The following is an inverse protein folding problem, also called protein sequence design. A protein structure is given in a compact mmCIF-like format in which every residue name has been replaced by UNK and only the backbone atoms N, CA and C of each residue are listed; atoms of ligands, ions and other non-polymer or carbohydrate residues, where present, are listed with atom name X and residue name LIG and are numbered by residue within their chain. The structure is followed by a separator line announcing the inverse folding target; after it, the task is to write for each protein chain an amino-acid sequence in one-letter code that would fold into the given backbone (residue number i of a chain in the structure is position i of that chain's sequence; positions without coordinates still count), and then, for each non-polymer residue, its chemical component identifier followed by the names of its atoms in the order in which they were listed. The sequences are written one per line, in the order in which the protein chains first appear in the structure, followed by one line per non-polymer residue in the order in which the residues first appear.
data_IF_648010652929
#
_entry.id   IF_648010652929
#
_cell.length_a   1.000
_cell.length_b   1.000
_cell.length_c   1.000
_cell.angle_alpha   90.00
_cell.angle_beta   90.00
_cell.angle_gamma   90.00
#
_symmetry.space_group_name_H-M   'P 1'
#
loop_
_entity.id
_entity.type
_entity.pdbx_description
1 polymer ?
#
# COMPACT_ATOMS: atom_id res chain seq x y z
N UNK A 1 -60.02 49.59 12.64
CA UNK A 1 -59.25 49.78 11.31
C UNK A 1 -59.40 47.84 11.59
N UNK A 2 -59.75 47.19 10.93
CA UNK A 2 -59.83 45.53 10.48
C UNK A 2 -58.35 44.64 10.54
N UNK A 3 -57.74 44.00 11.21
CA UNK A 3 -57.00 43.37 10.41
C UNK A 3 -57.56 42.28 10.17
N UNK A 4 -57.42 41.94 8.58
CA UNK A 4 -58.24 40.48 8.28
C UNK A 4 -57.22 39.57 8.68
N UNK A 5 -57.46 39.00 9.52
CA UNK A 5 -56.67 37.69 9.60
C UNK A 5 -56.67 36.55 8.42
N UNK A 6 -55.67 36.73 7.40
CA UNK A 6 -55.72 36.01 6.55
C UNK A 6 -55.73 34.44 6.80
N UNK A 7 -56.80 33.21 6.64
CA UNK A 7 -56.34 32.14 7.53
C UNK A 7 -55.80 31.37 5.97
N UNK A 8 -54.77 30.58 5.79
CA UNK A 8 -54.03 29.94 5.54
C UNK A 8 -54.55 28.88 5.05
N UNK A 9 -55.07 28.64 3.34
CA UNK A 9 -55.63 26.96 3.49
C UNK A 9 -55.00 26.04 3.78
N UNK A 10 -55.26 24.73 3.84
CA UNK A 10 -54.57 23.38 3.87
C UNK A 10 -53.64 23.45 3.18
N UNK A 11 -53.89 23.55 1.76
CA UNK A 11 -52.96 23.95 0.81
C UNK A 11 -51.63 24.91 0.78
N UNK A 12 -52.11 26.20 1.46
CA UNK A 12 -50.87 26.81 1.10
C UNK A 12 -50.33 26.52 2.57
N UNK A 13 -50.70 25.85 3.50
CA UNK A 13 -50.24 25.18 4.41
C UNK A 13 -48.93 23.96 4.29
N UNK A 14 -49.41 23.62 3.41
CA UNK A 14 -48.54 22.11 2.60
C UNK A 14 -48.14 22.37 1.41
N UNK A 15 -48.24 23.56 0.82
CA UNK A 15 -46.93 23.95 0.04
C UNK A 15 -45.73 24.68 0.73
N UNK A 16 -45.79 25.96 1.92
CA UNK A 16 -45.08 26.18 2.66
C UNK A 16 -44.04 25.33 3.93
N UNK A 17 -44.80 23.87 3.77
CA UNK A 17 -44.17 22.58 4.59
C UNK A 17 -43.18 22.32 3.62
N UNK A 18 -43.83 21.74 2.02
CA UNK A 18 -42.41 21.38 1.18
C UNK A 18 -41.91 21.94 0.85
N UNK A 19 -41.80 23.52 0.64
CA UNK A 19 -40.66 24.17 0.31
C UNK A 19 -39.53 24.28 1.57
N UNK A 20 -40.13 24.28 2.61
CA UNK A 20 -39.47 24.46 4.04
C UNK A 20 -38.34 23.53 3.71
N UNK A 21 -39.08 22.00 3.55
CA UNK A 21 -38.35 20.25 3.47
C UNK A 21 -37.19 20.20 2.04
N UNK A 22 -37.86 21.02 1.66
CA UNK A 22 -37.18 21.27 0.07
C UNK A 22 -36.08 21.97 0.15
N UNK A 23 -35.85 23.08 0.79
CA UNK A 23 -34.41 23.84 1.17
C UNK A 23 -33.67 23.24 2.12
N UNK A 24 -34.15 22.47 2.76
CA UNK A 24 -33.50 21.78 4.46
C UNK A 24 -32.41 21.19 3.46
N UNK A 25 -33.59 20.25 2.43
CA UNK A 25 -32.60 18.70 1.62
C UNK A 25 -31.70 19.05 1.07
N UNK A 26 -31.46 20.75 0.38
CA UNK A 26 -30.31 21.39 -0.50
C UNK A 26 -29.18 21.86 0.55
N UNK A 27 -29.61 22.43 1.61
CA UNK A 27 -29.02 23.55 2.43
C UNK A 27 -27.90 22.01 2.97
N UNK A 28 -28.50 20.88 3.33
CA UNK A 28 -27.92 19.75 3.66
C UNK A 28 -26.58 18.81 2.74
N UNK A 29 -26.79 18.87 1.46
CA UNK A 29 -26.30 19.26 0.04
C UNK A 29 -25.12 19.33 -0.01
N UNK A 30 -25.13 20.75 0.24
CA UNK A 30 -23.89 21.58 0.55
C UNK A 30 -22.36 21.26 1.68
N UNK A 31 -22.98 21.22 2.81
CA UNK A 31 -22.29 20.38 3.85
C UNK A 31 -21.91 18.81 3.34
N UNK A 32 -22.60 18.05 2.78
CA UNK A 32 -22.60 16.74 2.15
C UNK A 32 -20.86 16.66 1.77
N UNK A 33 -21.13 17.77 0.80
CA UNK A 33 -20.31 18.03 -0.15
C UNK A 33 -18.42 18.66 0.38
N UNK A 34 -18.94 18.99 1.51
CA UNK A 34 -17.34 19.22 2.12
C UNK A 34 -16.75 18.25 3.02
N UNK A 35 -17.54 16.86 3.39
CA UNK A 35 -17.23 16.23 4.06
C UNK A 35 -16.45 15.04 3.21
N UNK A 36 -16.79 14.45 2.02
CA UNK A 36 -15.61 13.96 0.94
C UNK A 36 -14.23 14.05 0.51
N UNK A 37 -14.62 15.71 0.67
CA UNK A 37 -13.00 16.54 0.25
C UNK A 37 -12.01 16.28 1.75
N UNK A 38 -12.93 15.89 3.00
CA UNK A 38 -11.84 15.41 4.16
C UNK A 38 -11.86 14.14 4.65
N UNK A 39 -12.25 13.16 3.22
CA UNK A 39 -11.92 11.57 4.11
C UNK A 39 -10.81 11.81 3.77
N UNK A 40 -9.88 10.58 5.52
CA UNK A 40 -8.69 10.31 5.56
C UNK A 40 -8.94 9.25 3.93
N UNK A 41 -8.54 9.44 2.55
CA UNK A 41 -8.81 8.76 1.13
C UNK A 41 -8.83 9.64 0.07
N UNK A 42 -8.61 10.65 0.14
CA UNK A 42 -7.45 11.41 -1.06
C UNK A 42 -6.24 11.34 -1.39
N UNK A 43 -5.97 10.01 -0.64
CA UNK A 43 -4.72 9.77 -0.59
C UNK A 43 -3.88 9.38 -1.70
N UNK A 44 -2.36 10.07 -2.00
CA UNK A 44 -1.37 8.97 -2.46
C UNK A 44 -0.80 8.15 -2.13
N UNK A 45 -1.44 7.07 -2.34
CA UNK A 45 -1.14 5.82 -1.91
C UNK A 45 -1.21 4.62 -2.84
N UNK A 46 0.28 3.96 -2.77
CA UNK A 46 -0.10 2.64 -4.23
C UNK A 46 -0.35 1.68 -3.98
N UNK A 47 -1.72 1.67 -3.01
CA UNK A 47 -2.31 0.95 -2.69
C UNK A 47 -3.05 -0.49 -3.20
N UNK A 48 -2.75 -1.50 -4.27
CA UNK A 48 -2.84 -2.19 -4.61
C UNK A 48 -2.60 -1.91 -6.46
N UNK A 49 -1.04 -1.65 -5.91
CA UNK A 49 -0.57 -1.22 -7.33
C UNK A 49 0.69 -2.38 -7.75
N UNK A 50 0.87 -2.99 -8.75
CA UNK A 50 0.70 -4.04 -9.00
C UNK A 50 1.73 -4.32 -10.30
N UNK A 51 3.04 -3.95 -10.82
CA UNK A 51 3.37 -3.91 -12.01
C UNK A 51 3.86 -4.98 -12.67
N UNK A 52 3.68 -4.99 -13.93
CA UNK A 52 4.22 -5.94 -14.51
C UNK A 52 5.58 -6.23 -14.59
N UNK A 53 6.33 -7.71 -14.37
CA UNK A 53 7.57 -7.57 -14.17
C UNK A 53 8.64 -7.79 -15.22
N UNK A 54 9.56 -7.72 -15.47
CA UNK A 54 10.60 -8.35 -16.38
C UNK A 54 10.42 -10.24 -16.46
N UNK A 55 9.99 -10.58 -15.61
CA UNK A 55 10.08 -12.25 -15.22
C UNK A 55 9.05 -12.50 -14.42
N UNK A 56 8.37 -13.25 -14.63
CA UNK A 56 6.87 -13.76 -13.68
C UNK A 56 7.77 -14.27 -12.70
N UNK A 57 8.16 -14.03 -11.87
CA UNK A 57 8.61 -14.22 -10.80
C UNK A 57 7.40 -14.60 -9.75
N UNK A 58 7.09 -15.38 -8.73
CA UNK A 58 6.14 -15.99 -8.11
C UNK A 58 6.56 -16.33 -6.40
N UNK A 59 6.53 -15.49 -5.90
CA UNK A 59 6.55 -15.39 -4.41
C UNK A 59 5.54 -16.74 -4.10
N UNK A 60 4.45 -16.96 -4.14
CA UNK A 60 3.34 -18.19 -3.85
C UNK A 60 4.02 -19.69 -4.17
N UNK A 61 5.18 -19.42 -5.20
CA UNK A 61 5.92 -20.79 -5.45
C UNK A 61 6.91 -20.62 -4.42
N UNK A 62 7.86 -19.71 -4.24
CA UNK A 62 8.91 -19.48 -3.55
C UNK A 62 8.50 -19.69 -2.23
N UNK A 63 8.18 -18.66 -1.65
CA UNK A 63 7.82 -18.46 -0.04
C UNK A 63 6.78 -19.49 0.43
N UNK A 64 5.68 -19.65 -0.33
CA UNK A 64 4.36 -20.42 -0.29
C UNK A 64 4.70 -22.07 -0.70
N UNK A 65 4.55 -22.41 -1.41
CA UNK A 65 4.52 -23.45 -1.85
C UNK A 65 5.75 -24.68 -1.54
N UNK A 66 7.39 -23.94 -1.52
CA UNK A 66 8.65 -24.32 -1.24
C UNK A 66 8.95 -23.85 -0.24
N UNK A 67 8.04 -23.04 1.07
CA UNK A 67 8.46 -22.73 1.79
C UNK A 67 10.07 -21.91 2.36
N UNK A 68 10.46 -21.52 1.50
CA UNK A 68 11.59 -20.85 1.58
C UNK A 68 11.44 -19.45 2.32
N UNK A 69 12.16 -19.31 2.87
CA UNK A 69 12.21 -18.08 4.25
C UNK A 69 12.59 -16.64 3.35
N UNK A 70 11.48 -15.63 3.86
CA UNK A 70 12.12 -14.61 3.13
C UNK A 70 13.64 -13.95 3.43
N UNK A 71 14.01 -14.17 4.17
CA UNK A 71 15.52 -13.64 4.28
C UNK A 71 16.47 -14.31 3.40
N UNK A 72 16.47 -15.36 3.21
CA UNK A 72 16.92 -16.51 2.04
C UNK A 72 17.45 -15.15 0.86
N UNK A 73 16.59 -14.53 0.48
CA UNK A 73 16.23 -13.63 -0.79
C UNK A 73 16.65 -12.23 -0.61
N UNK A 74 16.06 -11.99 0.65
CA UNK A 74 16.01 -10.80 1.24
C UNK A 74 17.08 -10.50 2.03
N UNK A 75 18.14 -11.13 2.41
CA UNK A 75 19.23 -10.95 3.42
C UNK A 75 19.66 -9.72 4.37
N UNK A 76 19.57 -8.99 3.36
CA UNK A 76 19.88 -7.79 3.84
C UNK A 76 18.79 -7.09 5.20
N UNK A 77 17.85 -7.26 4.96
CA UNK A 77 16.58 -6.89 5.65
C UNK A 77 16.92 -6.52 7.20
N UNK A 78 17.90 -7.80 8.14
CA UNK A 78 17.80 -7.67 9.36
C UNK A 78 19.22 -6.73 9.74
N UNK A 79 20.11 -5.91 8.68
CA UNK A 79 21.05 -5.56 8.89
C UNK A 79 21.55 -3.81 8.20
N UNK A 80 20.49 -3.68 7.01
CA UNK A 80 20.64 -2.70 6.64
C UNK A 80 19.27 -1.74 6.20
N UNK A 81 19.21 -0.97 5.88
CA UNK A 81 18.05 0.37 5.38
C UNK A 81 17.51 -0.38 4.35
N UNK A 82 18.18 -1.22 3.96
CA UNK A 82 17.36 -1.46 2.26
C UNK A 82 16.84 -3.01 2.69
N UNK A 83 16.20 -3.78 2.59
CA UNK A 83 16.37 -5.26 1.71
C UNK A 83 16.88 -5.84 0.95
N UNK A 84 17.09 -5.36 -0.10
CA UNK A 84 17.40 -5.25 -1.17
C UNK A 84 16.86 -6.73 -1.82
N UNK A 85 16.90 -6.63 -3.49
CA UNK A 85 16.83 -7.51 -4.80
C UNK A 85 17.70 -8.63 -4.46
N UNK A 86 17.80 -9.59 -4.09
CA UNK A 86 18.81 -11.04 -4.10
C UNK A 86 18.98 -10.26 -5.98
N UNK A 87 20.51 -10.97 -5.47
CA UNK A 87 21.76 -10.88 -6.82
C UNK A 87 21.08 -11.67 -8.02
N UNK A 88 21.31 -12.38 -8.96
CA UNK A 88 21.46 -13.32 -9.68
C UNK A 88 22.02 -14.36 -9.84
N UNK A 89 23.23 -14.58 -8.63
CA UNK A 89 23.31 -15.78 -8.05
C UNK A 89 22.76 -16.48 -7.05
N UNK A 90 21.77 -15.57 -6.00
CA UNK A 90 21.21 -16.59 -5.64
C UNK A 90 20.04 -16.87 -6.06
N UNK A 91 19.59 -16.39 -7.51
CA UNK A 91 18.73 -17.17 -8.60
C UNK A 91 19.13 -18.52 -8.87
N UNK A 92 20.45 -18.36 -9.60
CA UNK A 92 21.08 -19.13 -10.35
C UNK A 92 21.41 -20.35 -9.02
N UNK A 93 21.48 -20.38 -7.92
CA UNK A 93 22.08 -20.98 -6.52
C UNK A 93 20.68 -22.57 -7.04
N UNK A 94 20.32 -22.23 -7.72
CA UNK A 94 19.08 -23.47 -7.75
C UNK A 94 18.37 -23.64 -8.80
N UNK A 95 18.54 -22.84 -10.45
CA UNK A 95 18.04 -22.59 -11.28
C UNK A 95 19.16 -23.04 -12.32
N UNK A 96 20.13 -23.99 -11.72
CA UNK A 96 21.48 -24.71 -12.40
C UNK A 96 20.66 -26.13 -13.02
N UNK A 97 19.51 -26.01 -12.11
CA UNK A 97 19.38 -27.76 -12.16
C UNK A 97 17.75 -27.53 -11.93
N UNK A 98 17.39 -26.77 -11.42
CA UNK A 98 15.40 -26.70 -11.05
C UNK A 98 14.97 -26.38 -12.18
N UNK A 99 13.79 -26.41 -12.90
CA UNK A 99 13.42 -26.25 -14.01
C UNK A 99 13.76 -25.65 -15.11
N UNK A 100 14.73 -26.07 -15.28
CA UNK A 100 15.95 -25.33 -16.27
C UNK A 100 15.40 -25.06 -17.59
N UNK A 101 14.16 -26.52 -18.19
CA UNK A 101 13.44 -26.72 -19.52
C UNK A 101 12.46 -25.49 -19.75
N UNK A 102 12.04 -24.82 -18.31
CA UNK A 102 11.51 -23.86 -18.27
C UNK A 102 11.44 -22.37 -19.04
N UNK A 103 11.30 -21.71 -20.05
CA UNK A 103 11.27 -20.24 -20.76
C UNK A 103 11.78 -19.20 -19.67
N UNK A 104 10.70 -18.81 -18.55
CA UNK A 104 11.73 -17.83 -17.65
C UNK A 104 12.96 -17.93 -17.44
N UNK A 105 13.47 -19.34 -17.08
CA UNK A 105 14.56 -19.84 -16.65
C UNK A 105 15.55 -19.85 -17.48
N UNK A 106 15.22 -20.18 -18.44
CA UNK A 106 16.61 -20.06 -20.01
C UNK A 106 16.69 -19.20 -19.83
N UNK A 107 15.47 -17.52 -20.21
CA UNK A 107 15.99 -16.25 -19.87
C UNK A 107 17.13 -15.67 -18.73
N UNK A 108 16.80 -16.48 -17.86
CA UNK A 108 17.33 -15.68 -16.72
C UNK A 108 18.82 -16.17 -17.02
N UNK A 109 19.04 -17.44 -17.23
CA UNK A 109 20.30 -18.22 -17.95
C UNK A 109 20.97 -17.11 -18.86
N UNK A 110 20.16 -16.75 -19.70
CA UNK A 110 20.84 -16.49 -20.84
C UNK A 110 21.30 -14.79 -19.95
N UNK A 111 20.53 -14.05 -19.55
CA UNK A 111 20.97 -12.73 -18.87
C UNK A 111 21.95 -12.78 -17.96
N UNK A 112 21.93 -14.08 -17.00
CA UNK A 112 23.60 -14.05 -16.01
C UNK A 112 24.39 -14.70 -16.73
N UNK A 113 24.64 -15.31 -17.89
CA UNK A 113 25.76 -15.65 -18.67
C UNK A 113 26.44 -14.19 -19.25
N UNK A 114 25.45 -13.30 -19.45
CA UNK A 114 25.86 -12.40 -19.69
C UNK A 114 26.10 -11.19 -18.99
N UNK A 115 26.14 -11.46 -17.62
CA UNK A 115 26.35 -10.54 -16.30
C UNK A 115 24.98 -9.29 -16.56
N UNK A 116 23.76 -9.70 -17.32
CA UNK A 116 23.25 -8.36 -17.30
C UNK A 116 21.88 -8.68 -16.28
N UNK A 117 21.96 -7.48 -15.12
CA UNK A 117 21.02 -7.93 -14.02
C UNK A 117 19.77 -7.54 -14.78
N UNK A 118 18.20 -8.29 -13.87
CA UNK A 118 17.19 -8.15 -14.03
C UNK A 118 16.40 -6.67 -13.30
N UNK A 119 15.77 -6.04 -14.61
CA UNK A 119 15.34 -4.36 -14.10
C UNK A 119 14.64 -4.75 -13.84
N UNK A 120 14.27 -4.66 -12.19
CA UNK A 120 12.91 -5.06 -11.32
C UNK A 120 12.56 -3.74 -11.42
N UNK A 121 10.81 -3.75 -11.60
CA UNK A 121 9.91 -2.19 -11.60
C UNK A 121 9.69 -2.71 -9.80
N UNK A 122 9.85 -1.20 -9.41
CA UNK A 122 9.90 -1.11 -7.78
C UNK A 122 8.46 -1.33 -7.31
N UNK A 123 7.85 -1.86 -6.46
CA UNK A 123 6.40 -1.95 -5.96
C UNK A 123 6.37 -0.93 -5.19
N UNK A 124 7.18 -0.90 -3.61
CA UNK A 124 6.73 -0.11 -3.01
C UNK A 124 8.36 0.74 -2.66
N UNK A 125 7.83 2.38 -3.22
CA UNK A 125 8.63 3.45 -3.15
C UNK A 125 8.36 4.81 -1.87
N UNK A 126 9.00 4.53 -0.84
CA UNK A 126 9.25 5.79 -0.04
C UNK A 126 9.55 7.30 -0.46
N UNK A 127 8.99 8.29 -0.45
CA UNK A 127 10.14 9.67 -1.35
C UNK A 127 11.26 9.50 -0.13
N UNK A 128 11.83 9.97 -1.50
CA UNK A 128 13.52 10.32 -1.10
C UNK A 128 14.14 11.07 0.09
N UNK A 129 12.99 11.77 0.73
CA UNK A 129 13.09 12.52 1.94
C UNK A 129 12.85 11.77 3.28
N UNK A 130 12.42 10.90 3.02
CA UNK A 130 11.73 9.73 3.90
C UNK A 130 12.79 8.35 4.61
N UNK A 131 13.59 8.00 5.07
CA UNK A 131 14.90 7.39 5.78
C UNK A 131 14.30 6.19 6.32
N UNK A 132 14.04 5.64 5.50
CA UNK A 132 13.46 3.97 6.11
C UNK A 132 14.48 3.01 6.28
N UNK A 133 14.33 2.45 7.23
CA UNK A 133 15.04 1.17 7.43
C UNK A 133 14.68 -0.12 7.83
N UNK A 134 15.02 -0.91 6.86
CA UNK A 134 14.51 -2.10 7.60
C UNK A 134 15.35 -2.84 8.92
N UNK A 135 15.84 -2.99 8.87
CA UNK A 135 17.15 -3.48 10.32
C UNK A 135 16.37 -2.87 11.88
N UNK A 136 15.93 -1.58 12.18
CA UNK A 136 15.56 -1.40 13.36
C UNK A 136 13.85 -2.21 13.42
N UNK A 137 13.12 -2.92 12.39
CA UNK A 137 11.93 -2.79 12.39
C UNK A 137 12.05 -4.77 12.65
N UNK A 138 12.86 -5.11 11.61
CA UNK A 138 12.85 -6.59 11.36
C UNK A 138 13.94 -6.81 13.03
N UNK A 139 14.97 -6.86 14.08
CA UNK A 139 15.01 -6.67 14.93
C UNK A 139 14.20 -6.54 16.30
N UNK A 140 13.43 -5.43 16.06
CA UNK A 140 12.60 -5.50 16.87
C UNK A 140 11.21 -6.59 16.75
N UNK A 141 11.36 -7.58 15.97
CA UNK A 141 10.75 -8.74 15.41
C UNK A 141 9.36 -8.49 14.46
N UNK A 142 9.26 -7.71 13.89
CA UNK A 142 7.62 -7.25 13.18
C UNK A 142 7.74 -8.48 12.30
N UNK A 143 6.69 -8.94 12.18
CA UNK A 143 6.77 -10.20 11.04
C UNK A 143 6.60 -9.14 9.61
N UNK A 144 6.98 -10.05 8.46
CA UNK A 144 7.08 -9.34 6.97
C UNK A 144 5.48 -8.77 6.65
N UNK A 145 4.70 -9.69 6.81
CA UNK A 145 3.05 -9.47 6.76
C UNK A 145 2.92 -8.32 6.92
N UNK A 146 3.31 -8.38 8.05
CA UNK A 146 2.56 -6.60 9.01
C UNK A 146 2.55 -5.66 7.91
N UNK A 147 3.41 -5.55 7.42
CA UNK A 147 3.64 -4.20 6.28
C UNK A 147 3.35 -4.57 4.52
N UNK A 148 4.18 -5.24 4.04
CA UNK A 148 4.17 -6.36 2.62
C UNK A 148 2.84 -6.92 2.99
N UNK A 149 1.93 -7.59 3.48
CA UNK A 149 0.80 -8.40 3.35
C UNK A 149 1.27 -9.87 3.23
N UNK A 150 0.09 -10.86 2.81
CA UNK A 150 0.83 -12.44 3.02
C UNK A 150 1.20 -12.55 1.66
N UNK A 151 2.63 -12.32 1.79
CA UNK A 151 3.40 -12.03 0.24
C UNK A 151 3.31 -13.69 -0.35
N UNK A 152 3.58 -14.24 0.73
CA UNK A 152 3.71 -16.14 0.44
C UNK A 152 2.14 -16.65 -0.38
N UNK A 153 1.56 -15.64 -0.54
CA UNK A 153 0.17 -16.24 -1.42
C UNK A 153 0.36 -15.51 -2.76
N UNK A 154 1.12 -14.05 -3.20
CA UNK A 154 1.19 -13.69 -4.19
C UNK A 154 1.89 -13.75 -5.51
N UNK A 155 1.28 -14.46 -6.57
CA UNK A 155 2.49 -14.49 -7.53
C UNK A 155 3.34 -13.17 -8.15
N UNK A 156 2.57 -12.25 -8.25
CA UNK A 156 3.09 -10.67 -8.37
C UNK A 156 2.53 -9.98 -7.02
N UNK A 157 3.66 -9.57 -6.19
CA UNK A 157 3.72 -8.48 -5.65
C UNK A 157 2.83 -7.35 -5.61
N UNK A 158 1.93 -7.18 -4.92
CA UNK A 158 0.37 -5.39 -4.97
C UNK A 158 1.20 -4.87 -3.17
N UNK A 159 1.34 -3.33 -3.55
CA UNK A 159 1.55 -2.72 -2.27
C UNK A 159 -0.02 -2.99 -1.34
N UNK A 160 0.13 -3.74 -0.45
CA UNK A 160 -0.87 -3.63 0.33
C UNK A 160 -1.68 -2.83 1.15
N UNK A 161 -0.47 -1.97 2.15
CA UNK A 161 -0.76 -0.94 3.01
C UNK A 161 -0.11 0.21 2.67
N UNK A 162 -0.97 1.29 2.97
CA UNK A 162 -0.42 2.78 2.26
C UNK A 162 1.08 3.18 2.76
N UNK A 163 1.56 2.36 3.77
CA UNK A 163 3.09 3.68 4.35
C UNK A 163 2.92 4.84 4.46
N UNK A 164 1.99 5.35 4.03
CA UNK A 164 2.31 6.75 4.30
C UNK A 164 2.27 7.26 6.19
N UNK A 165 2.83 8.35 6.46
CA UNK A 165 3.15 9.22 7.36
C UNK A 165 2.52 8.63 8.41
N UNK A 166 0.89 9.15 8.54
CA UNK A 166 -0.01 8.83 9.17
C UNK A 166 -0.11 6.90 9.52
N UNK A 167 -0.12 6.50 9.09
CA UNK A 167 -0.16 4.46 9.57
C UNK A 167 1.31 4.80 10.10
N UNK A 168 2.49 5.14 9.54
CA UNK A 168 3.72 4.36 10.33
C UNK A 168 3.22 5.39 12.03
N UNK A 169 3.21 6.11 11.90
CA UNK A 169 3.21 7.28 12.82
C UNK A 169 1.81 6.47 14.11
N UNK A 170 0.84 5.81 13.56
CA UNK A 170 0.17 4.73 14.20
C UNK A 170 0.45 3.62 14.90
N UNK A 171 1.40 3.45 14.30
CA UNK A 171 2.22 1.62 14.45
C UNK A 171 2.91 1.96 15.69
N UNK A 172 4.03 3.09 15.27
CA UNK A 172 5.01 3.89 16.35
C UNK A 172 4.47 4.06 17.82
N UNK A 173 3.65 4.79 17.45
CA UNK A 173 2.08 5.01 18.80
C UNK A 173 2.01 3.39 19.60
N UNK A 174 1.68 2.79 18.78
CA UNK A 174 1.05 1.35 19.26
C UNK A 174 2.37 0.64 19.51
N UNK A 175 3.06 0.79 19.36
CA UNK A 175 4.95 -0.17 19.60
C UNK A 175 5.16 0.87 20.51
N UNK A 176 4.92 1.50 21.23
CA UNK A 176 5.91 2.35 21.97
C UNK A 176 7.36 3.18 21.19
N UNK A 177 7.46 3.07 19.90
CA UNK A 177 8.62 3.86 18.88
C UNK A 177 8.38 5.28 19.00
N UNK A 178 9.61 5.62 18.64
CA UNK A 178 9.68 7.00 18.39
C UNK A 178 8.75 7.70 17.25
N UNK A 179 8.08 8.90 17.20
CA UNK A 179 7.44 9.57 16.63
C UNK A 179 8.05 10.61 16.36
N UNK A 180 9.12 11.03 17.07
CA UNK A 180 9.84 12.53 16.23
C UNK A 180 9.89 12.61 14.73
N UNK A 181 9.93 13.45 13.96
CA UNK A 181 10.22 14.14 12.99
C UNK A 181 11.74 13.52 12.26
N UNK A 182 12.33 13.60 12.90
CA UNK A 182 14.44 13.42 12.88
C UNK A 182 14.33 11.78 12.94
N UNK A 183 13.16 11.03 13.27
CA UNK A 183 13.03 9.57 13.36
C UNK A 183 13.30 9.23 11.74
N UNK A 184 12.57 9.87 10.93
CA UNK A 184 12.54 8.94 9.62
C UNK A 184 12.90 10.32 8.54
N UNK A 185 13.19 11.79 8.74
CA UNK A 185 13.60 12.83 8.15
C UNK A 185 14.82 13.66 8.77
N UNK A 186 16.02 13.14 8.61
CA UNK A 186 17.08 13.46 8.68
C UNK A 186 18.49 13.84 7.89
#
# INVERSE_FOLDING_TARGET
MIRKLVSLSLLQIALVVALVAFVGMTAGAHEARAWWMWTPGDTVDDVGYKPTQPIPFSHSLHAGKREIPCEYCHSAARRAASAGIPPMNTCMGCHKVVATDQEPIKWLTEKYNKNEPVEWVKVHDSPQYVHFSHKPHVNAGLECQSCHGRVENMAVVEQVAPLQMGWCIGCHKEKGASISCITCHY
#
